data_IF_108243474186
#
_entry.id   IF_108243474186
#
_cell.length_a   1.000
_cell.length_b   1.000
_cell.length_c   1.000
_cell.angle_alpha   90.00
_cell.angle_beta   90.00
_cell.angle_gamma   90.00
#
_symmetry.space_group_name_H-M   'P 1'
#
loop_
_entity.id
_entity.type
_entity.pdbx_description
1 polymer ?
#
# COMPACT_ATOMS: atom_id res chain seq x y z
N UNK A 1 -7.42 17.33 -3.34
CA UNK A 1 -6.83 15.95 -2.99
C UNK A 1 -7.57 14.75 -2.43
N UNK A 2 -7.72 14.28 -2.50
CA UNK A 2 -8.41 12.83 -1.91
C UNK A 2 -7.92 13.10 -0.12
N UNK A 3 -8.79 12.38 0.76
CA UNK A 3 -8.57 12.61 2.27
C UNK A 3 -8.23 10.92 2.26
N UNK A 4 -7.20 10.46 3.44
CA UNK A 4 -6.56 9.60 3.44
C UNK A 4 -6.65 9.05 4.80
N UNK A 5 -7.37 8.08 5.42
CA UNK A 5 -7.41 8.17 7.03
C UNK A 5 -7.04 6.88 6.97
N UNK A 6 -6.35 7.25 8.37
CA UNK A 6 -5.43 6.03 9.26
C UNK A 6 -6.09 5.47 10.28
N UNK A 7 -6.56 4.33 10.09
CA UNK A 7 -6.91 3.92 11.67
C UNK A 7 -6.21 4.03 13.13
N UNK A 8 -7.17 4.66 13.90
CA UNK A 8 -6.40 5.13 15.11
C UNK A 8 -4.67 6.13 15.28
N UNK A 9 -4.86 6.50 14.24
CA UNK A 9 -3.82 7.89 13.93
C UNK A 9 -4.35 9.44 12.98
N UNK A 10 -5.12 9.10 12.10
CA UNK A 10 -6.04 10.85 11.86
C UNK A 10 -6.14 10.65 10.54
N UNK A 11 -6.85 11.79 9.81
CA UNK A 11 -7.51 11.62 8.48
C UNK A 11 -6.44 13.33 7.90
N UNK A 12 -5.76 13.09 6.82
CA UNK A 12 -4.71 13.21 6.46
C UNK A 12 -5.35 13.71 4.64
N UNK A 13 -4.75 15.11 4.41
CA UNK A 13 -5.05 15.47 2.76
C UNK A 13 -3.66 14.99 1.92
N UNK A 14 -3.91 14.17 0.98
CA UNK A 14 -3.02 13.68 0.41
C UNK A 14 -2.76 14.05 -0.75
N UNK A 15 -1.79 14.25 -1.81
CA UNK A 15 -1.56 14.48 -3.33
C UNK A 15 -2.39 13.38 -4.14
N UNK A 16 -3.31 13.78 -5.07
CA UNK A 16 -3.92 12.70 -6.00
C UNK A 16 -2.59 11.90 -7.03
N UNK A 17 -2.84 10.68 -7.17
CA UNK A 17 -2.21 10.02 -7.88
C UNK A 17 -0.80 9.45 -7.31
N UNK A 18 -0.65 10.02 -6.26
CA UNK A 18 0.66 9.77 -5.34
C UNK A 18 0.39 8.50 -4.78
N UNK A 19 1.93 7.27 -4.87
CA UNK A 19 1.45 6.27 -4.38
C UNK A 19 0.86 5.99 -2.85
N UNK A 20 0.54 5.19 -2.23
CA UNK A 20 -0.34 4.83 -0.91
C UNK A 20 0.95 4.76 -0.37
N UNK A 21 1.70 3.72 -0.09
CA UNK A 21 2.97 3.69 0.67
C UNK A 21 3.86 5.06 0.98
N UNK A 22 4.35 5.87 -0.15
CA UNK A 22 4.88 7.36 0.06
C UNK A 22 3.83 8.22 0.61
N UNK A 23 2.59 8.31 0.40
CA UNK A 23 1.13 9.04 1.27
C UNK A 23 1.49 8.72 2.91
N UNK A 24 1.19 7.35 2.80
CA UNK A 24 1.19 6.64 4.37
C UNK A 24 2.68 7.56 5.65
N UNK A 25 3.60 7.75 4.09
CA UNK A 25 5.05 7.86 5.19
C UNK A 25 5.07 9.50 5.53
N UNK A 26 4.84 10.06 4.29
CA UNK A 26 5.23 11.39 3.86
C UNK A 26 3.99 12.29 4.94
N UNK A 27 3.08 12.00 4.32
CA UNK A 27 1.89 12.60 5.15
C UNK A 27 1.30 12.46 6.69
N UNK A 28 1.22 11.12 6.17
CA UNK A 28 0.59 10.51 7.71
C UNK A 28 1.48 9.79 8.66
N UNK A 29 2.83 10.24 8.48
CA UNK A 29 4.06 9.65 9.57
C UNK A 29 3.47 8.43 9.87
N UNK A 30 3.22 7.54 9.06
CA UNK A 30 3.19 5.71 9.22
C UNK A 30 4.71 5.42 8.50
N UNK A 31 5.51 4.75 10.00
CA UNK A 31 6.35 4.07 9.48
C UNK A 31 6.19 2.65 8.60
N UNK A 32 5.37 2.60 7.37
CA UNK A 32 4.98 1.60 6.35
C UNK A 32 6.27 0.94 6.29
N UNK A 33 6.02 -0.51 6.68
CA UNK A 33 7.40 -1.36 5.80
C UNK A 33 7.43 -1.39 4.26
N UNK A 34 8.47 -1.46 3.56
CA UNK A 34 8.53 -1.40 2.00
C UNK A 34 9.80 -2.09 1.77
N UNK A 35 10.53 -3.64 2.40
CA UNK A 35 11.47 -3.81 2.52
C UNK A 35 11.94 -4.46 0.57
N UNK A 36 11.27 -4.49 0.25
CA UNK A 36 11.51 -4.71 -1.52
C UNK A 36 11.57 -3.81 -2.86
N UNK A 37 11.70 -2.21 -1.87
CA UNK A 37 11.55 -0.73 -2.38
C UNK A 37 10.63 -0.91 -2.90
N UNK A 38 9.07 -1.36 -2.76
CA UNK A 38 8.20 -0.93 -3.85
C UNK A 38 7.99 -1.48 -5.04
N UNK A 39 8.97 -2.75 -5.62
CA UNK A 39 8.64 -3.63 -6.92
C UNK A 39 7.69 -4.37 -6.75
N UNK A 40 6.80 -4.49 -5.60
CA UNK A 40 5.81 -5.43 -5.90
C UNK A 40 6.32 -6.87 -5.81
N UNK A 41 7.32 -7.53 -4.90
CA UNK A 41 8.21 -8.46 -4.64
C UNK A 41 8.43 -9.06 -3.64
N UNK A 42 7.65 -8.53 -2.16
CA UNK A 42 7.53 -8.87 -0.82
C UNK A 42 5.65 -8.56 -0.57
N UNK A 43 5.82 -8.62 0.84
CA UNK A 43 4.18 -8.42 1.44
C UNK A 43 4.40 -7.54 2.75
N UNK A 44 6.02 -6.90 2.74
CA UNK A 44 5.57 -5.85 3.89
C UNK A 44 4.66 -4.45 4.22
N UNK A 45 4.67 -3.90 2.76
CA UNK A 45 3.54 -2.99 2.75
C UNK A 45 2.58 -3.21 2.69
N UNK A 46 1.80 -4.47 3.25
CA UNK A 46 0.48 -4.86 3.03
C UNK A 46 -0.58 -3.73 4.37
N UNK A 47 -1.68 -2.75 3.91
CA UNK A 47 -2.77 -2.81 4.34
C UNK A 47 -3.78 -3.53 4.53
N UNK A 48 -4.96 -3.20 5.54
CA UNK A 48 -6.09 -3.64 5.35
C UNK A 48 -7.13 -2.35 4.89
N UNK A 49 -7.87 -2.36 3.74
CA UNK A 49 -8.90 -1.32 3.78
C UNK A 49 -9.94 -1.53 4.32
N UNK A 50 -10.72 -0.62 4.88
CA UNK A 50 -11.42 -0.30 5.44
C UNK A 50 -12.80 0.48 4.04
N UNK A 51 -12.39 1.33 3.77
CA UNK A 51 -13.36 1.75 2.94
C UNK A 51 -12.09 2.30 1.20
N UNK A 52 -12.71 3.25 0.24
CA UNK A 52 -12.23 3.54 -1.07
C UNK A 52 -11.40 2.30 -1.39
N UNK A 53 -11.56 1.41 -1.46
CA UNK A 53 -10.74 0.24 -2.03
C UNK A 53 -10.88 0.44 -3.68
N UNK A 54 -9.42 0.44 -4.09
CA UNK A 54 -9.56 0.57 -5.58
C UNK A 54 -10.03 -1.14 -6.19
N UNK A 55 -10.95 -0.95 -6.88
CA UNK A 55 -11.63 -2.42 -7.88
C UNK A 55 -10.60 -2.80 -8.68
N UNK A 56 -9.39 -2.70 -8.84
CA UNK A 56 -8.55 -3.35 -9.50
C UNK A 56 -7.31 -3.44 -9.23
N UNK A 57 -6.12 -4.39 -9.24
CA UNK A 57 -5.02 -4.65 -8.62
C UNK A 57 -3.48 -4.89 -9.71
N UNK A 58 -2.83 -4.48 -9.45
CA UNK A 58 -2.15 -4.61 -10.53
C UNK A 58 -1.79 -5.87 -10.60
N UNK A 59 -1.40 -6.42 -12.04
CA UNK A 59 -0.70 -8.15 -12.45
C UNK A 59 0.18 -8.25 -11.15
N UNK A 60 1.73 -7.15 -11.39
CA UNK A 60 2.34 -7.84 -9.92
C UNK A 60 1.92 -7.76 -7.88
N UNK A 61 0.86 -7.01 -7.58
CA UNK A 61 0.46 -6.91 -6.71
C UNK A 61 -0.67 -8.74 -6.61
N UNK A 62 -1.46 -8.63 -7.73
CA UNK A 62 -1.92 -10.30 -7.99
C UNK A 62 -0.93 -11.28 -7.89
N UNK A 63 0.04 -11.00 -8.27
CA UNK A 63 0.43 -12.65 -8.70
C UNK A 63 1.60 -12.60 -7.05
N UNK A 64 1.83 -11.66 -6.91
CA UNK A 64 2.68 -12.19 -5.25
C UNK A 64 1.56 -11.89 -4.08
N UNK A 65 0.10 -11.54 -3.97
CA UNK A 65 -1.06 -11.98 -3.49
C UNK A 65 -0.79 -13.63 -3.26
N UNK A 66 -1.33 -14.06 -4.61
CA UNK A 66 -1.61 -15.15 -4.55
C UNK A 66 -0.45 -16.45 -4.58
N UNK A 67 0.54 -15.74 -4.69
CA UNK A 67 2.19 -16.94 -4.16
C UNK A 67 2.26 -16.60 -2.94
N UNK A 68 1.54 -15.59 -2.32
CA UNK A 68 2.15 -16.16 -0.45
C UNK A 68 0.70 -16.48 -0.22
N UNK A 69 -0.27 -17.01 -0.70
CA UNK A 69 -2.00 -17.29 0.04
C UNK A 69 -2.65 -16.03 0.67
N UNK A 70 -2.40 -14.69 0.05
CA UNK A 70 -3.08 -14.02 1.06
C UNK A 70 -4.18 -13.32 -0.10
N UNK A 71 -4.23 -13.62 -1.17
CA UNK A 71 -5.01 -12.70 -2.11
C UNK A 71 -6.62 -12.73 -1.65
N UNK A 72 -7.05 -14.00 -1.34
CA UNK A 72 -8.05 -13.96 -0.10
C UNK A 72 -8.73 -13.20 0.98
N UNK A 73 -7.42 -12.75 1.41
CA UNK A 73 -7.56 -12.05 2.73
C UNK A 73 -8.31 -10.68 2.61
N UNK A 74 -9.73 -10.53 3.05
CA UNK A 74 -10.54 -9.47 2.95
C UNK A 74 -10.35 -8.18 3.06
N UNK A 75 -9.97 -6.89 2.47
CA UNK A 75 -9.39 -5.85 2.69
C UNK A 75 -7.86 -5.67 2.25
N UNK A 76 -7.11 -7.04 2.62
CA UNK A 76 -5.81 -6.90 2.28
C UNK A 76 -5.28 -6.29 0.87
N UNK A 77 -4.00 -5.53 0.95
CA UNK A 77 -3.64 -4.75 -0.17
C UNK A 77 -1.92 -4.60 0.12
N UNK A 78 -1.53 -4.19 -1.13
CA UNK A 78 0.11 -3.78 -1.37
C UNK A 78 0.09 -1.98 -1.73
N UNK A 79 0.14 -1.54 -0.59
CA UNK A 79 0.37 0.14 -0.46
C UNK A 79 0.80 0.86 -1.23
N UNK A 80 2.15 -0.41 -1.85
CA UNK A 80 3.12 0.39 -2.76
C UNK A 80 2.65 -0.03 -4.19
N UNK A 81 1.33 -1.32 -4.73
CA UNK A 81 1.28 -0.94 -5.74
C UNK A 81 -0.45 -0.24 -6.10
N UNK A 82 -0.67 0.72 -5.22
CA UNK A 82 -1.49 1.73 -5.13
C UNK A 82 -1.27 3.07 -5.31
N UNK A 83 -2.19 4.02 -6.04
CA UNK A 83 -2.02 5.43 -5.40
C UNK A 83 -3.69 5.78 -5.22
N UNK A 84 -3.54 7.29 -4.58
CA UNK A 84 -4.35 7.94 -4.17
C UNK A 84 -5.35 8.49 -4.95
N UNK A 85 -6.13 7.85 -5.60
CA UNK A 85 -7.34 8.35 -6.54
C UNK A 85 -8.27 9.20 -6.13
N UNK A 86 -9.00 8.25 -4.77
CA UNK A 86 -10.55 8.91 -4.15
C UNK A 86 -9.86 8.41 -2.72
N UNK A 87 -10.60 9.20 -1.65
CA UNK A 87 -10.76 9.24 -0.57
C UNK A 87 -10.80 7.85 0.34
N UNK A 88 -10.09 7.52 0.72
CA UNK A 88 -9.58 6.16 1.63
C UNK A 88 -9.56 6.11 3.04
N UNK A 89 -9.36 4.74 3.49
CA UNK A 89 -9.53 4.33 5.25
C UNK A 89 -8.94 2.88 5.16
N UNK A 90 -7.75 3.23 5.94
CA UNK A 90 -7.14 1.98 6.09
C UNK A 90 -6.39 1.76 7.32
N UNK A 91 -6.00 0.24 7.63
CA UNK A 91 -5.50 0.02 9.33
C UNK A 91 -4.25 -0.36 8.50
N UNK A 92 -2.89 0.72 9.14
CA UNK A 92 -1.56 0.44 9.21
C UNK A 92 -0.81 -0.21 9.73
N UNK A 93 -0.75 -2.15 10.17
CA UNK A 93 -0.84 -3.03 10.43
C UNK A 93 1.32 -3.34 10.23
N UNK A 94 1.33 -3.22 9.17
CA UNK A 94 2.44 -3.73 8.94
C UNK A 94 3.89 -2.41 8.76
N UNK A 95 4.17 -1.53 10.45
CA UNK A 95 4.74 -0.94 10.37
C UNK A 95 5.83 -1.03 10.97
N UNK A 96 7.47 -0.28 10.96
CA UNK A 96 8.31 -0.50 11.09
C UNK A 96 8.68 -1.04 13.25
N UNK A 97 7.88 0.28 13.88
CA UNK A 97 7.88 -0.21 15.15
C UNK A 97 6.92 -1.92 15.21
N UNK A 98 7.90 -2.70 16.16
CA UNK A 98 7.54 -3.94 16.44
C UNK A 98 7.94 -4.89 15.53
N UNK A 99 8.61 -4.20 14.35
CA UNK A 99 8.36 -5.66 13.50
C UNK A 99 10.20 -6.54 13.48
N UNK A 100 11.16 -5.83 14.37
CA UNK A 100 12.25 -6.15 14.82
C UNK A 100 13.39 -6.02 13.43
N UNK A 101 12.78 -5.27 12.44
CA UNK A 101 13.67 -4.64 11.26
C UNK A 101 14.49 -3.75 11.51
N UNK A 102 15.78 -3.31 11.04
CA UNK A 102 16.99 -2.46 11.19
C UNK A 102 15.69 -1.36 10.56
N UNK A 103 15.55 -1.25 9.70
CA UNK A 103 15.01 0.03 8.40
C UNK A 103 13.49 -0.75 7.77
N UNK A 104 12.55 0.47 7.05
CA UNK A 104 11.72 0.31 6.36
C UNK A 104 11.54 -0.51 5.29
N UNK A 105 12.93 -0.65 4.45
CA UNK A 105 13.70 -0.70 3.22
C UNK A 105 14.22 0.47 2.12
N UNK A 106 14.57 0.03 1.37
CA UNK A 106 14.52 1.44 0.35
C UNK A 106 13.46 2.11 0.08
N UNK A 107 13.86 3.66 -0.16
CA UNK A 107 12.41 4.27 -0.44
C UNK A 107 11.98 4.10 -1.72
N UNK A 108 10.81 3.59 -1.43
CA UNK A 108 10.04 3.45 -3.04
C UNK A 108 10.11 5.27 -3.80
N UNK A 109 10.09 4.34 -5.64
CA UNK A 109 9.58 5.23 -6.67
C UNK A 109 8.51 6.23 -6.75
N UNK A 110 8.57 7.36 -7.32
CA UNK A 110 7.08 8.31 -7.49
C UNK A 110 6.08 7.93 -7.47
N UNK A 111 6.84 6.89 -9.30
CA UNK A 111 6.13 6.05 -10.54
C UNK A 111 5.64 5.01 -9.68
N UNK A 112 4.86 4.18 -10.15
CA UNK A 112 4.46 2.45 -9.65
C UNK A 112 5.86 1.03 -10.04
N UNK A 113 5.97 0.66 -9.64
CA UNK A 113 7.40 -0.56 -9.83
C UNK A 113 7.01 -1.22 -9.54
N UNK A 114 7.00 -2.73 -10.24
CA UNK A 114 7.15 -2.55 -11.74
C UNK A 114 5.89 -2.08 -12.54
N UNK A 115 6.65 -0.99 -13.70
CA UNK A 115 5.33 -0.35 -14.27
C UNK A 115 4.30 -1.16 -14.26
N UNK A 116 2.91 -0.76 -14.39
CA UNK A 116 1.95 -1.91 -14.18
C UNK A 116 1.64 -2.12 -15.72
N UNK A 117 1.42 -2.93 -16.23
CA UNK A 117 1.49 -3.92 -17.25
C UNK A 117 0.03 -4.58 -17.75
N UNK A 118 -0.79 -4.78 -16.49
CA UNK A 118 -1.80 -4.82 -16.85
C UNK A 118 -2.60 -4.23 -15.24
N UNK A 119 -4.21 -4.27 -15.54
CA UNK A 119 -4.94 -3.85 -14.51
C UNK A 119 -5.77 -5.57 -14.37
N UNK A 120 -6.25 -6.05 -13.29
CA UNK A 120 -7.02 -7.12 -12.97
C UNK A 120 -8.00 -6.68 -12.51
N UNK A 121 -9.26 -7.37 -11.95
CA UNK A 121 -10.67 -7.05 -11.08
C UNK A 121 -9.87 -7.72 -10.30
N UNK A 122 -10.02 -6.99 -8.64
CA UNK A 122 -10.21 -7.92 -7.55
C UNK A 122 -11.77 -8.63 -7.35
N UNK A 123 -11.67 -10.08 -7.79
CA UNK A 123 -12.39 -11.09 -7.57
C UNK A 123 -12.37 -11.93 -6.33
#
# INVERSE_FOLDING_TARGET
MPQMTVEGVGTFEVPTGKRVVLALSDECGIDQLHACGGFGRCTTCRVTMISGEPEKLTKAERDVLTAKGLLSTAGLRLSCQMTCENDMTFRAESRLAGSGRADCGRRPSDELEPKPVEFVQRV
#
